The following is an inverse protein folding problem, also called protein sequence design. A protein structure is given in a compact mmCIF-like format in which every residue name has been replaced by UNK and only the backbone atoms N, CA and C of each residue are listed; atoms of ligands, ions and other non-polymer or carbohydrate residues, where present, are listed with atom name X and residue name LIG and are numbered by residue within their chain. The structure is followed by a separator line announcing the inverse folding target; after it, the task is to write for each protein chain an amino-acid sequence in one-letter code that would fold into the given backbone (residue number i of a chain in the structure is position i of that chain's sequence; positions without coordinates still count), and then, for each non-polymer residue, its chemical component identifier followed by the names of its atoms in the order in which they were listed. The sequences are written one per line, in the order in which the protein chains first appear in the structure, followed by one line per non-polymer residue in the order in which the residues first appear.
data_IF_072364681768
#
_entry.id   IF_072364681768
#
_cell.length_a   1.000
_cell.length_b   1.000
_cell.length_c   1.000
_cell.angle_alpha   90.00
_cell.angle_beta   90.00
_cell.angle_gamma   90.00
#
_symmetry.space_group_name_H-M   'P 1'
#
loop_
_entity.id
_entity.type
_entity.pdbx_description
1 polymer ?
#
# COMPACT_ATOMS: atom_id res chain seq x y z
N UNK A 1 39.45 -31.71 -9.21
CA UNK A 1 38.48 -30.75 -9.36
C UNK A 1 37.48 -31.22 -8.28
N UNK A 2 37.19 -31.05 -7.14
CA UNK A 2 35.91 -31.44 -6.69
C UNK A 2 34.79 -31.04 -6.55
N UNK A 3 33.78 -31.28 -7.67
CA UNK A 3 32.15 -30.56 -7.94
C UNK A 3 32.10 -30.43 -6.09
N UNK A 4 32.04 -29.04 -5.99
CA UNK A 4 31.30 -28.33 -4.78
C UNK A 4 29.63 -28.60 -5.01
N UNK A 5 29.28 -29.58 -4.81
CA UNK A 5 27.46 -29.87 -4.26
C UNK A 5 27.16 -29.25 -3.47
N UNK A 6 26.59 -27.70 -3.46
CA UNK A 6 26.05 -27.02 -2.75
C UNK A 6 24.68 -27.31 -2.56
N UNK A 7 24.52 -28.08 -1.42
CA UNK A 7 23.62 -28.73 -1.05
C UNK A 7 22.60 -27.21 -0.64
N UNK A 8 21.50 -27.30 -1.35
CA UNK A 8 20.59 -25.94 -1.02
C UNK A 8 19.70 -26.38 0.38
N UNK A 9 20.38 -25.46 1.43
CA UNK A 9 19.64 -25.29 2.17
C UNK A 9 18.14 -25.70 2.62
N UNK A 10 17.37 -26.27 3.41
CA UNK A 10 16.45 -26.27 3.26
C UNK A 10 15.42 -25.12 3.66
N UNK A 11 14.20 -24.67 3.13
CA UNK A 11 13.86 -23.38 2.88
C UNK A 11 13.35 -23.40 4.57
N UNK A 12 13.34 -22.00 4.98
CA UNK A 12 12.54 -22.34 6.85
C UNK A 12 11.37 -21.89 6.31
N UNK A 13 10.93 -22.69 7.81
CA UNK A 13 9.51 -23.32 7.66
C UNK A 13 7.91 -22.06 7.32
N UNK A 14 8.79 -20.89 7.62
CA UNK A 14 7.34 -19.79 7.36
C UNK A 14 7.59 -19.73 5.94
N UNK A 15 7.61 -20.43 5.35
CA UNK A 15 8.18 -20.60 3.72
C UNK A 15 7.09 -20.94 3.17
N UNK A 16 6.17 -21.21 2.53
CA UNK A 16 5.01 -21.96 2.14
C UNK A 16 4.29 -21.17 0.88
N UNK A 17 4.62 -21.94 -0.33
CA UNK A 17 4.14 -21.67 -1.88
C UNK A 17 3.05 -21.21 -2.05
N UNK A 18 2.80 -20.04 -2.00
CA UNK A 18 1.38 -19.26 -2.58
C UNK A 18 0.33 -19.25 -1.57
N UNK A 19 1.08 -18.93 -0.47
CA UNK A 19 -0.20 -19.77 0.95
C UNK A 19 -0.90 -18.49 1.17
N UNK A 20 -0.60 -16.91 0.55
CA UNK A 20 -0.93 -15.73 0.37
C UNK A 20 -2.11 -15.70 -0.61
N UNK A 21 -1.67 -15.98 -1.71
CA UNK A 21 -2.87 -16.07 -2.97
C UNK A 21 -3.96 -16.28 -2.33
N UNK A 22 -4.91 -15.20 -2.86
CA UNK A 22 -6.63 -15.06 -2.61
C UNK A 22 -6.83 -16.45 -3.11
N UNK A 23 -6.80 -16.25 -4.71
CA UNK A 23 -8.15 -16.64 -5.51
C UNK A 23 -6.97 -17.52 -6.67
N UNK A 24 -8.00 -18.14 -7.46
CA UNK A 24 -7.55 -19.23 -8.40
C UNK A 24 -7.80 -18.56 -9.80
N UNK A 25 -8.37 -17.79 -9.88
CA UNK A 25 -9.00 -17.12 -10.84
C UNK A 25 -7.77 -16.69 -12.29
N UNK A 26 -8.11 -17.38 -13.52
CA UNK A 26 -7.14 -16.08 -14.45
C UNK A 26 -7.18 -14.52 -14.56
N UNK A 27 -6.74 -14.22 -15.00
CA UNK A 27 -6.58 -12.63 -15.47
C UNK A 27 -7.01 -12.00 -16.38
N UNK A 28 -8.19 -11.28 -16.42
CA UNK A 28 -9.24 -11.25 -17.42
C UNK A 28 -8.31 -9.88 -17.86
N UNK A 29 -7.67 -9.80 -19.37
CA UNK A 29 -7.30 -9.28 -19.98
C UNK A 29 -8.21 -7.83 -20.86
N UNK A 30 -8.29 -6.39 -20.68
CA UNK A 30 -9.54 -5.76 -21.46
C UNK A 30 -8.64 -4.87 -21.95
N UNK A 31 -9.00 -4.52 -23.24
CA UNK A 31 -8.34 -3.71 -24.18
C UNK A 31 -9.70 -2.09 -24.12
N UNK A 32 -9.06 -1.43 -23.90
CA UNK A 32 -10.05 -0.19 -23.31
C UNK A 32 -10.60 0.66 -24.77
N UNK A 33 -9.80 0.46 -25.79
CA UNK A 33 -10.29 0.56 -27.08
C UNK A 33 -11.10 -0.36 -27.71
N UNK A 34 -11.66 -0.96 -27.45
CA UNK A 34 -12.05 -2.36 -27.87
C UNK A 34 -14.23 -2.29 -27.04
N UNK A 35 -13.63 -1.60 -25.66
CA UNK A 35 -14.76 -1.31 -24.76
C UNK A 35 -15.86 -0.60 -25.39
N UNK A 36 -17.08 -1.00 -26.10
CA UNK A 36 -17.96 -0.37 -26.31
C UNK A 36 -18.52 1.12 -25.75
N UNK A 37 -18.17 2.04 -26.42
CA UNK A 37 -18.53 3.52 -25.86
C UNK A 37 -19.53 3.60 -24.80
N UNK A 38 -21.04 3.52 -24.77
CA UNK A 38 -21.79 3.09 -24.35
C UNK A 38 -21.98 2.58 -22.80
N UNK A 39 -20.89 1.24 -23.19
CA UNK A 39 -20.54 0.39 -21.80
C UNK A 39 -19.60 1.28 -20.97
N UNK A 40 -18.49 1.48 -21.78
CA UNK A 40 -17.51 2.33 -20.77
C UNK A 40 -18.15 3.74 -20.16
N UNK A 41 -18.66 4.56 -20.46
CA UNK A 41 -19.63 5.59 -19.99
C UNK A 41 -20.37 5.21 -19.00
N UNK A 42 -21.73 4.07 -18.87
CA UNK A 42 -22.01 3.45 -17.91
C UNK A 42 -20.85 3.16 -16.36
N UNK A 43 -19.91 2.27 -16.99
CA UNK A 43 -19.07 1.86 -16.19
C UNK A 43 -18.80 3.27 -15.23
N UNK A 44 -18.43 3.95 -15.73
CA UNK A 44 -18.24 5.73 -15.35
C UNK A 44 -19.20 6.19 -14.64
N UNK A 45 -20.21 6.01 -14.95
CA UNK A 45 -21.30 7.03 -14.26
C UNK A 45 -21.87 5.83 -12.90
N UNK A 46 -21.71 4.49 -13.19
CA UNK A 46 -21.85 3.55 -11.95
C UNK A 46 -20.42 3.95 -10.65
N UNK A 47 -18.89 3.76 -11.25
CA UNK A 47 -18.29 4.53 -10.73
C UNK A 47 -18.21 5.93 -9.89
N UNK A 48 -18.64 6.98 -10.48
CA UNK A 48 -19.02 8.41 -10.04
C UNK A 48 -20.32 8.16 -8.64
N UNK A 49 -21.03 7.24 -9.01
CA UNK A 49 -22.40 7.10 -8.24
C UNK A 49 -21.77 6.53 -6.94
N UNK A 50 -21.15 5.05 -6.98
CA UNK A 50 -20.61 4.18 -5.90
C UNK A 50 -19.50 5.24 -5.32
N UNK A 51 -18.47 5.96 -5.88
CA UNK A 51 -17.92 7.08 -5.38
C UNK A 51 -18.72 7.71 -3.68
N UNK A 52 -19.92 8.16 -4.66
CA UNK A 52 -20.49 9.42 -3.81
C UNK A 52 -21.17 9.13 -2.63
N UNK A 53 -22.08 7.83 -3.18
CA UNK A 53 -22.58 7.12 -1.90
C UNK A 53 -22.40 6.49 -0.82
N UNK A 54 -20.91 5.48 -1.17
CA UNK A 54 -20.53 4.47 -0.82
C UNK A 54 -19.18 4.70 0.20
N UNK A 55 -18.18 5.93 -0.72
CA UNK A 55 -16.76 6.30 -0.12
C UNK A 55 -16.76 7.19 0.38
N UNK A 56 -17.42 8.36 -0.54
CA UNK A 56 -17.21 10.08 0.08
C UNK A 56 -16.01 10.24 -0.61
N UNK A 57 -15.82 11.53 -0.05
CA UNK A 57 -14.37 12.34 -0.34
C UNK A 57 -13.58 12.27 1.38
N UNK A 58 -12.64 11.40 0.69
CA UNK A 58 -11.37 11.17 1.94
C UNK A 58 -11.35 12.30 2.84
N UNK A 59 -11.09 12.27 3.94
CA UNK A 59 -10.60 13.73 4.69
C UNK A 59 -8.72 13.85 4.45
N UNK A 60 -8.51 14.85 4.45
CA UNK A 60 -7.02 15.08 4.39
C UNK A 60 -6.60 15.51 5.96
N UNK A 61 -5.52 14.78 6.22
CA UNK A 61 -4.85 14.58 7.55
C UNK A 61 -3.01 14.55 7.60
N UNK A 62 -2.86 15.75 7.27
CA UNK A 62 -1.39 16.07 6.69
C UNK A 62 -0.57 16.55 8.27
N UNK A 63 0.66 15.94 8.72
CA UNK A 63 1.35 16.27 9.88
C UNK A 63 3.04 16.16 9.70
N UNK A 64 3.55 16.51 10.67
CA UNK A 64 4.83 16.17 11.18
C UNK A 64 4.93 15.36 12.37
N UNK A 65 5.71 14.71 12.52
CA UNK A 65 5.74 14.06 13.79
C UNK A 65 6.97 14.47 14.24
N UNK A 66 7.31 14.58 15.30
CA UNK A 66 8.73 14.94 16.31
C UNK A 66 10.09 14.43 15.89
N UNK A 67 10.01 13.26 16.35
CA UNK A 67 10.46 12.51 15.79
C UNK A 67 11.88 12.69 14.36
N UNK A 68 10.69 13.20 12.98
CA UNK A 68 11.52 13.55 12.07
C UNK A 68 11.62 15.29 11.58
N UNK A 69 11.40 16.14 12.87
CA UNK A 69 11.00 17.55 12.40
C UNK A 69 12.86 17.91 12.47
N UNK A 70 13.71 17.56 13.25
CA UNK A 70 15.56 18.22 13.16
C UNK A 70 15.96 17.68 11.65
N UNK A 71 15.70 16.20 11.54
CA UNK A 71 15.83 15.75 10.80
C UNK A 71 15.44 16.37 9.13
N UNK A 72 14.07 17.01 8.95
CA UNK A 72 13.32 17.71 8.26
C UNK A 72 13.67 18.77 7.75
N UNK A 73 14.28 19.48 8.90
CA UNK A 73 14.93 20.84 8.64
C UNK A 73 16.46 20.58 8.34
N UNK A 74 16.98 19.47 8.27
CA UNK A 74 18.26 19.80 7.95
C UNK A 74 18.45 19.57 6.68
N UNK A 75 16.92 18.64 5.84
CA UNK A 75 17.35 18.61 4.38
C UNK A 75 17.08 19.84 3.68
N UNK A 76 17.26 19.75 2.08
CA UNK A 76 16.77 21.23 1.41
C UNK A 76 15.80 20.37 0.94
N UNK A 77 14.83 21.52 0.99
CA UNK A 77 13.04 21.32 0.70
C UNK A 77 13.45 20.53 -0.92
N UNK A 78 12.64 19.73 -1.55
CA UNK A 78 12.26 19.44 -2.62
C UNK A 78 13.35 18.80 -3.34
N UNK A 79 14.40 18.14 -2.44
CA UNK A 79 15.58 17.61 -3.06
C UNK A 79 15.67 15.96 -2.52
N UNK A 80 16.19 15.39 -3.24
CA UNK A 80 16.58 13.65 -2.91
C UNK A 80 15.39 13.14 -1.81
N UNK A 81 15.96 12.69 -0.59
CA UNK A 81 15.08 11.80 0.36
C UNK A 81 14.10 13.10 0.93
N UNK A 82 14.02 14.00 0.68
CA UNK A 82 13.28 14.99 1.66
C UNK A 82 11.92 14.44 1.40
N UNK A 83 11.31 14.29 0.21
CA UNK A 83 9.87 13.66 0.03
C UNK A 83 9.80 12.62 1.10
N UNK A 84 10.73 11.23 0.62
CA UNK A 84 10.50 10.16 1.28
C UNK A 84 10.15 10.57 2.97
N UNK A 85 10.86 11.60 3.56
CA UNK A 85 11.07 11.88 5.13
C UNK A 85 9.68 12.49 5.65
N UNK A 86 9.36 13.31 4.22
CA UNK A 86 7.72 14.36 4.89
C UNK A 86 6.55 13.35 4.99
N UNK A 87 6.59 12.46 3.82
CA UNK A 87 5.97 11.16 4.02
C UNK A 87 5.88 10.46 5.00
N UNK A 88 6.77 10.16 5.48
CA UNK A 88 7.13 9.10 6.83
C UNK A 88 6.20 10.03 7.88
N UNK A 89 7.17 11.36 7.54
CA UNK A 89 7.06 11.71 8.76
C UNK A 89 5.52 12.38 8.93
N UNK A 90 4.41 12.19 7.82
CA UNK A 90 2.99 12.41 8.19
C UNK A 90 2.37 10.71 8.55
N UNK A 91 2.52 9.87 8.10
CA UNK A 91 2.36 8.90 8.75
C UNK A 91 1.97 8.22 9.72
N UNK A 92 3.60 8.56 10.28
CA UNK A 92 3.67 8.64 11.84
C UNK A 92 2.91 9.42 12.82
N UNK A 93 2.32 11.10 11.97
CA UNK A 93 1.83 11.76 13.02
C UNK A 93 0.19 11.02 12.70
N UNK A 94 -0.05 10.22 11.64
CA UNK A 94 -1.35 9.77 11.34
C UNK A 94 -1.36 8.50 12.44
N UNK A 95 -0.62 7.57 12.67
CA UNK A 95 -0.08 6.69 13.49
C UNK A 95 -0.67 7.04 14.76
N UNK A 96 -0.02 7.67 15.07
CA UNK A 96 0.22 8.13 16.75
C UNK A 96 -1.65 9.05 16.81
N UNK A 97 -1.73 9.98 15.90
CA UNK A 97 -3.16 10.35 16.70
C UNK A 97 -4.24 9.66 16.16
N UNK A 98 -4.41 8.11 15.70
CA UNK A 98 -5.17 7.17 15.31
C UNK A 98 -5.04 6.36 16.60
N UNK A 99 -3.81 6.19 17.32
CA UNK A 99 -3.23 5.50 18.09
C UNK A 99 -3.31 3.72 17.39
N UNK A 100 -2.77 3.70 15.98
CA UNK A 100 -1.82 2.40 15.77
C UNK A 100 -0.74 2.29 16.45
N UNK A 101 -0.34 3.28 16.64
CA UNK A 101 1.19 3.12 18.09
C UNK A 101 0.50 2.07 19.17
N UNK A 102 0.58 1.49 19.42
CA UNK A 102 0.53 0.29 20.78
C UNK A 102 0.70 0.53 22.29
N UNK A 103 0.34 1.27 23.26
CA UNK A 103 0.05 1.35 24.47
C UNK A 103 0.44 0.50 25.46
N UNK A 104 0.85 0.13 26.60
CA UNK A 104 0.86 -0.77 27.35
C UNK A 104 2.19 -2.20 27.74
N UNK A 105 1.89 -2.61 28.93
CA UNK A 105 2.92 -3.42 28.90
C UNK A 105 3.39 -4.44 28.14
N UNK A 106 2.31 -4.97 27.27
CA UNK A 106 2.37 -6.06 26.16
C UNK A 106 2.82 -5.96 25.37
N UNK A 107 4.17 -6.66 24.78
CA UNK A 107 5.23 -6.90 23.64
C UNK A 107 4.22 -6.63 22.20
N UNK A 108 5.05 -5.81 21.65
CA UNK A 108 3.89 -5.54 19.94
C UNK A 108 5.41 -6.00 19.16
N UNK A 109 4.81 -6.45 18.09
CA UNK A 109 5.66 -6.38 16.95
C UNK A 109 5.15 -5.70 15.95
N UNK A 110 5.93 -4.59 14.98
CA UNK A 110 5.22 -3.75 13.92
C UNK A 110 5.96 -4.40 12.60
N UNK A 111 5.01 -4.99 11.29
CA UNK A 111 5.46 -5.92 10.77
C UNK A 111 6.12 -4.80 9.22
N UNK A 112 6.99 -4.17 8.82
CA UNK A 112 6.73 -3.52 7.27
C UNK A 112 7.03 -4.66 6.64
N UNK A 113 6.03 -4.53 5.65
CA UNK A 113 5.96 -5.01 4.47
C UNK A 113 6.44 -4.84 3.08
N UNK A 114 7.81 -5.32 2.46
CA UNK A 114 7.74 -4.37 1.61
C UNK A 114 8.63 -3.38 1.80
N UNK A 115 9.43 -3.63 3.02
CA UNK A 115 10.08 -2.56 3.68
C UNK A 115 11.28 -2.14 2.85
N UNK A 116 11.73 -2.70 1.73
CA UNK A 116 12.86 -2.33 0.74
C UNK A 116 14.16 -1.98 1.51
N UNK A 117 14.67 -0.20 1.55
CA UNK A 117 16.08 0.02 2.42
C UNK A 117 15.01 -0.17 3.55
N UNK A 118 14.37 -0.43 4.58
CA UNK A 118 14.19 -0.33 5.96
C UNK A 118 13.66 1.26 6.73
N UNK A 119 13.48 2.28 5.84
CA UNK A 119 13.65 3.83 6.31
C UNK A 119 12.35 3.60 6.65
N UNK A 120 10.59 3.35 6.57
CA UNK A 120 9.49 3.43 7.62
C UNK A 120 9.62 2.46 8.87
N UNK A 121 10.06 1.15 8.58
CA UNK A 121 10.95 0.27 9.95
C UNK A 121 11.79 1.16 10.54
N UNK A 122 12.79 1.92 10.27
CA UNK A 122 13.94 2.82 11.03
C UNK A 122 13.09 3.66 11.40
N UNK A 123 12.74 4.79 10.86
CA UNK A 123 11.57 5.38 11.95
C UNK A 123 10.80 5.29 13.08
N UNK A 124 9.56 4.34 12.58
CA UNK A 124 9.01 3.72 13.86
C UNK A 124 9.20 3.07 14.93
N UNK A 125 10.88 2.12 14.75
CA UNK A 125 12.11 1.48 15.88
C UNK A 125 12.18 2.90 17.19
N UNK A 126 12.11 4.02 16.10
CA UNK A 126 12.36 5.12 17.40
C UNK A 126 11.63 5.42 18.18
N UNK A 127 10.03 5.41 18.16
CA UNK A 127 8.84 6.03 18.55
C UNK A 127 8.38 4.86 19.07
N UNK A 128 8.00 3.40 19.05
CA UNK A 128 7.90 2.58 20.04
C UNK A 128 8.19 2.54 21.41
N UNK A 129 7.83 1.49 21.95
CA UNK A 129 8.66 1.27 23.32
C UNK A 129 9.81 0.17 22.94
N UNK A 130 11.00 0.92 23.26
CA UNK A 130 12.43 0.40 23.13
C UNK A 130 12.84 -0.58 23.28
N UNK A 131 11.92 -0.87 24.74
CA UNK A 131 12.63 -2.22 25.53
C UNK A 131 12.02 -3.45 25.45
N UNK A 132 10.20 -2.98 24.77
CA UNK A 132 9.40 -4.01 24.92
C UNK A 132 9.11 -4.67 23.48
N UNK A 133 8.69 -3.43 22.61
CA UNK A 133 8.25 -3.81 20.97
C UNK A 133 9.77 -4.39 20.08
N UNK A 134 9.32 -4.92 19.17
CA UNK A 134 10.08 -5.26 17.68
C UNK A 134 10.01 -4.77 16.41
N UNK A 135 10.46 -4.48 15.83
CA UNK A 135 10.57 -5.17 14.10
C UNK A 135 10.18 -5.69 13.19
N UNK A 136 9.57 -6.17 12.56
CA UNK A 136 10.17 -7.26 11.77
C UNK A 136 9.75 -6.50 10.46
N UNK A 137 10.88 -6.83 9.53
CA UNK A 137 11.13 -6.12 7.95
C UNK A 137 11.43 -6.96 7.02
N UNK A 138 10.01 -7.30 6.33
CA UNK A 138 9.82 -7.58 4.95
C UNK A 138 10.01 -7.19 3.94
N UNK A 139 10.96 -8.17 2.77
CA UNK A 139 11.36 -7.97 1.55
C UNK A 139 11.77 -8.86 0.82
N UNK A 140 11.69 -9.43 -0.43
CA UNK A 140 12.07 -9.80 -1.39
C UNK A 140 13.84 -9.66 -1.16
N UNK A 141 14.55 -8.37 -1.86
CA UNK A 141 15.54 -8.68 -2.05
C UNK A 141 16.21 -8.43 -0.34
N UNK A 142 17.58 -8.76 -0.67
CA UNK A 142 18.74 -9.12 0.86
C UNK A 142 18.89 -7.63 1.19
N UNK A 143 18.92 -7.15 2.22
CA UNK A 143 19.22 -5.75 2.54
C UNK A 143 20.05 -5.54 2.49
N UNK A 144 20.41 -4.50 1.71
CA UNK A 144 21.44 -3.36 2.13
C UNK A 144 21.62 -2.49 3.22
N UNK A 145 22.19 -2.34 4.25
CA UNK A 145 22.10 -1.77 5.44
C UNK A 145 21.89 -0.63 4.94
N UNK A 146 21.85 0.56 4.07
CA UNK A 146 22.17 1.66 3.87
C UNK A 146 21.63 2.71 4.91
N UNK A 147 20.11 2.42 5.47
CA UNK A 147 19.84 3.86 6.40
C UNK A 147 19.93 3.59 7.85
N UNK A 148 20.78 2.02 8.57
CA UNK A 148 20.60 2.21 9.74
C UNK A 148 22.38 3.17 9.83
N UNK A 149 22.87 3.32 8.90
CA UNK A 149 24.36 3.85 8.86
C UNK A 149 24.43 5.12 8.56
N UNK A 150 23.00 5.44 7.86
CA UNK A 150 23.30 7.21 7.21
C UNK A 150 22.46 8.40 8.13
N UNK A 151 21.64 7.92 9.18
CA UNK A 151 20.74 8.92 9.88
C UNK A 151 20.38 8.49 11.12
N UNK A 152 21.25 9.33 11.97
CA UNK A 152 20.95 9.40 13.46
C UNK A 152 19.50 10.15 13.56
N UNK A 153 18.77 9.36 14.32
CA UNK A 153 17.49 9.79 14.79
C UNK A 153 17.29 9.97 16.33
N UNK A 154 17.52 10.77 16.77
CA UNK A 154 17.33 11.45 18.30
C UNK A 154 18.58 11.45 19.44
N UNK A 155 18.19 11.28 20.54
CA UNK A 155 19.39 10.43 21.47
C UNK A 155 18.72 9.25 21.93
N UNK A 156 19.60 7.99 22.29
CA UNK A 156 18.66 7.17 22.64
C UNK A 156 19.13 6.12 21.43
N UNK A 157 18.99 4.48 21.80
CA UNK A 157 18.53 3.36 21.27
C UNK A 157 17.15 3.27 20.43
N UNK A 158 17.10 2.24 19.81
CA UNK A 158 15.80 2.25 19.07
C UNK A 158 15.52 0.53 19.11
N UNK A 159 14.33 0.58 19.17
CA UNK A 159 13.50 -1.04 19.17
C UNK A 159 14.76 -1.68 18.17
N UNK A 160 14.41 -2.94 18.44
CA UNK A 160 15.34 -4.19 17.72
C UNK A 160 14.26 -4.59 16.24
N UNK A 161 15.27 -4.54 14.77
CA UNK A 161 14.74 -4.43 13.49
C UNK A 161 15.08 -5.92 13.48
N UNK A 162 14.08 -6.91 13.23
CA UNK A 162 14.51 -8.12 12.95
C UNK A 162 14.18 -8.16 11.10
N UNK A 163 14.62 -9.10 10.37
CA UNK A 163 14.52 -9.11 8.65
C UNK A 163 14.66 -10.49 8.66
N UNK A 164 13.49 -10.10 7.62
CA UNK A 164 13.16 -11.63 6.80
C UNK A 164 13.12 -11.34 5.71
N UNK A 165 14.01 -11.99 4.65
CA UNK A 165 13.86 -12.18 2.70
C UNK A 165 12.63 -12.94 2.46
N UNK A 166 11.71 -12.70 1.70
CA UNK A 166 10.82 -13.61 1.57
C UNK A 166 10.01 -12.97 1.14
N UNK A 167 9.80 -13.39 -0.18
CA UNK A 167 7.64 -12.89 -1.00
C UNK A 167 6.68 -13.05 0.00
N UNK A 168 6.17 -11.80 -0.33
CA UNK A 168 4.71 -11.97 0.99
C UNK A 168 3.82 -13.32 0.28
N UNK A 169 3.60 -13.87 -1.07
CA UNK A 169 2.90 -14.37 -1.59
C UNK A 169 3.04 -15.65 -0.87
N UNK A 170 3.89 -16.42 -0.09
CA UNK A 170 4.69 -17.25 0.43
C UNK A 170 5.25 -17.40 2.20
N UNK A 171 4.76 -15.82 2.86
CA UNK A 171 5.08 -15.94 3.75
C UNK A 171 3.93 -16.22 4.85
N UNK A 172 4.38 -17.51 5.34
CA UNK A 172 3.42 -17.76 7.00
C UNK A 172 4.18 -17.37 7.55
N UNK A 173 3.47 -15.78 8.00
CA UNK A 173 3.69 -15.24 9.26
C UNK A 173 3.68 -15.49 10.69
N UNK A 174 2.59 -16.80 10.95
CA UNK A 174 2.65 -17.57 12.16
C UNK A 174 3.87 -18.46 12.50
N UNK A 175 4.56 -18.48 11.74
CA UNK A 175 5.68 -19.31 11.53
C UNK A 175 6.68 -18.75 11.87
N UNK A 176 6.95 -17.50 11.45
CA UNK A 176 8.00 -16.92 11.92
C UNK A 176 8.68 -16.79 13.21
N UNK A 177 9.52 -17.28 13.62
CA UNK A 177 10.14 -17.58 14.88
C UNK A 177 9.93 -16.25 15.79
N UNK A 178 9.91 -14.95 15.87
CA UNK A 178 9.55 -13.52 16.47
C UNK A 178 8.33 -13.51 16.85
N UNK A 179 7.58 -14.03 15.89
CA UNK A 179 6.53 -14.27 16.17
C UNK A 179 5.34 -14.99 17.05
N UNK A 180 5.70 -16.46 16.70
CA UNK A 180 5.60 -17.67 17.04
C UNK A 180 6.09 -17.92 18.69
N UNK A 181 7.08 -17.34 18.77
CA UNK A 181 8.09 -17.96 20.26
C UNK A 181 7.50 -16.47 20.95
N UNK A 182 6.74 -15.63 21.10
CA UNK A 182 6.95 -14.61 22.13
C UNK A 182 5.80 -13.61 22.06
N UNK A 183 4.22 -14.40 21.52
CA UNK A 183 3.20 -14.08 21.30
C UNK A 183 2.81 -12.69 21.78
N UNK A 184 3.50 -11.55 20.11
CA UNK A 184 3.34 -10.23 20.53
C UNK A 184 2.31 -9.43 19.60
N UNK A 185 1.43 -8.83 20.52
CA UNK A 185 0.46 -7.98 19.53
C UNK A 185 0.82 -7.12 18.58
N UNK A 186 0.67 -7.84 16.91
CA UNK A 186 0.67 -7.54 15.76
C UNK A 186 0.55 -6.46 15.18
N UNK A 187 1.22 -5.20 14.50
CA UNK A 187 0.62 -4.07 13.87
C UNK A 187 1.21 -4.41 12.55
N UNK A 188 0.67 -4.53 11.49
CA UNK A 188 0.95 -4.30 10.15
C UNK A 188 1.32 -2.95 9.50
N UNK A 189 2.21 -2.90 9.26
CA UNK A 189 2.82 -1.54 8.63
C UNK A 189 3.25 -1.67 7.15
N UNK A 190 2.99 -0.37 6.02
CA UNK A 190 3.53 -0.56 4.75
C UNK A 190 3.53 0.22 3.88
N UNK A 191 4.90 0.85 3.41
CA UNK A 191 4.57 2.21 2.36
C UNK A 191 5.36 1.81 1.19
N UNK A 192 4.55 2.08 0.03
CA UNK A 192 4.67 2.08 -1.19
C UNK A 192 4.23 0.83 -1.43
N UNK A 193 3.79 -0.43 -1.23
CA UNK A 193 2.83 -2.17 -1.27
C UNK A 193 2.81 -1.93 -3.14
N UNK A 194 3.79 -2.24 -4.13
CA UNK A 194 3.04 -1.88 -5.23
C UNK A 194 2.31 -2.99 -5.90
N UNK A 195 1.11 -2.58 -6.38
CA UNK A 195 0.08 -3.92 -6.81
C UNK A 195 -0.54 -4.75 -5.89
N UNK A 196 -0.01 -6.11 -6.30
CA UNK A 196 -0.81 -7.62 -5.30
C UNK A 196 -0.21 -7.44 -4.20
N UNK A 197 1.40 -6.47 -3.80
CA UNK A 197 1.83 -6.95 -2.46
C UNK A 197 0.70 -6.13 -1.48
N UNK A 198 -0.25 -5.53 -1.15
CA UNK A 198 -1.02 -4.96 -0.50
C UNK A 198 -1.77 -5.81 -0.26
N UNK A 199 -2.41 -6.27 -0.72
CA UNK A 199 -3.43 -7.51 -0.59
C UNK A 199 -2.93 -8.83 -0.56
N UNK A 200 -1.53 -9.04 -0.71
CA UNK A 200 -1.06 -10.24 -0.02
C UNK A 200 -0.61 -10.01 1.19
N UNK A 201 -0.43 -8.67 1.47
CA UNK A 201 0.11 -8.54 3.36
C UNK A 201 -1.04 -8.05 4.26
N UNK A 202 -2.10 -7.29 3.01
CA UNK A 202 -3.34 -8.11 3.93
C UNK A 202 -3.77 -9.48 4.80
N UNK A 203 -4.26 -10.35 3.36
CA UNK A 203 -4.58 -11.45 3.42
C UNK A 203 -3.18 -12.56 4.68
N UNK A 204 -1.76 -12.10 4.48
CA UNK A 204 -1.05 -13.01 5.31
C UNK A 204 -1.30 -12.14 6.96
N UNK A 205 -1.49 -11.01 6.86
CA UNK A 205 -1.82 -10.46 8.70
C UNK A 205 -3.37 -11.29 8.95
N UNK A 206 -4.30 -11.38 7.73
CA UNK A 206 -5.60 -11.97 8.13
C UNK A 206 -5.27 -13.53 8.55
N UNK A 207 -4.60 -14.75 7.99
CA UNK A 207 -4.21 -15.45 8.48
C UNK A 207 -3.55 -15.69 9.68
N UNK A 208 -2.65 -14.72 10.26
CA UNK A 208 -1.97 -14.55 11.91
C UNK A 208 -3.00 -14.36 12.62
N UNK A 209 -3.74 -13.71 12.34
CA UNK A 209 -4.99 -12.87 13.14
C UNK A 209 -6.18 -14.12 13.28
N UNK A 210 -6.28 -15.00 12.85
CA UNK A 210 -7.04 -16.32 12.75
C UNK A 210 -6.52 -17.31 13.17
N UNK A 211 -6.95 -18.19 14.66
CA UNK A 211 -8.07 -17.55 15.38
C UNK A 211 -7.75 -17.17 16.54
N UNK A 212 -6.55 -16.33 16.79
CA UNK A 212 -5.53 -15.97 17.88
C UNK A 212 -5.83 -14.61 17.84
N UNK A 213 -5.95 -13.67 16.96
CA UNK A 213 -6.91 -12.15 17.36
C UNK A 213 -5.50 -11.74 17.96
N UNK A 214 -4.33 -11.50 17.27
CA UNK A 214 -3.02 -11.33 17.45
C UNK A 214 -2.92 -9.49 16.50
N UNK A 215 -3.18 -9.73 15.49
CA UNK A 215 -3.87 -8.28 14.81
C UNK A 215 -4.29 -7.01 15.45
N UNK A 216 -3.73 -5.85 16.22
CA UNK A 216 -4.62 -4.89 16.69
C UNK A 216 -4.24 -3.91 15.88
N UNK A 217 -3.40 -3.50 14.91
CA UNK A 217 -3.18 -2.50 14.22
C UNK A 217 -2.75 -2.65 12.45
N UNK A 218 -3.13 -1.99 12.05
CA UNK A 218 -2.90 -1.80 10.19
C UNK A 218 -2.49 -0.14 9.83
N UNK A 219 -1.19 -0.17 9.47
CA UNK A 219 -0.82 1.37 8.65
C UNK A 219 -0.42 1.09 7.22
N UNK A 220 -1.13 0.98 6.18
CA UNK A 220 -0.51 0.74 4.50
C UNK A 220 -1.28 1.57 4.08
N UNK A 221 0.33 2.69 3.40
CA UNK A 221 0.06 3.49 2.37
C UNK A 221 -0.03 2.92 0.56
N UNK A 222 -1.19 3.12 0.17
CA UNK A 222 -1.41 2.18 -1.32
C UNK A 222 -0.78 3.24 -2.30
N UNK A 223 -0.31 2.66 -3.25
CA UNK A 223 0.38 2.96 -4.57
C UNK A 223 0.10 1.59 -6.00
N UNK A 224 0.06 2.75 -7.08
CA UNK A 224 0.35 1.36 -8.00
C UNK A 224 -1.13 0.55 -8.20
N UNK A 225 -1.87 0.86 -8.06
CA UNK A 225 -3.36 0.38 -8.46
C UNK A 225 -3.24 -0.65 -9.44
N UNK A 226 -2.71 0.21 -10.43
CA UNK A 226 -2.42 0.11 -11.89
C UNK A 226 -1.97 -1.55 -12.10
N UNK A 227 -1.39 -1.98 -11.06
CA UNK A 227 -0.68 -3.19 -11.01
C UNK A 227 -1.39 -4.34 -9.94
N UNK A 228 -2.46 -3.81 -9.79
CA UNK A 228 -3.25 -4.89 -8.93
C UNK A 228 -3.42 -5.73 -9.81
N UNK A 229 -4.29 -7.28 -9.07
CA UNK A 229 -4.39 -7.93 -9.57
C UNK A 229 -6.15 -8.60 -9.38
N UNK A 230 -6.62 -9.20 -10.06
CA UNK A 230 -8.19 -9.59 -9.28
C UNK A 230 -7.92 -10.98 -8.53
N UNK A 231 -6.87 -11.79 -9.33
CA UNK A 231 -6.54 -12.76 -8.40
C UNK A 231 -6.30 -12.71 -6.91
N UNK A 232 -5.12 -11.82 -6.66
CA UNK A 232 -4.73 -11.43 -5.61
C UNK A 232 -5.58 -10.53 -4.33
N UNK A 233 -6.53 -9.54 -4.95
CA UNK A 233 -7.63 -8.72 -4.57
C UNK A 233 -8.33 -9.17 -3.41
N UNK A 234 -8.11 -8.35 -1.89
CA UNK A 234 -8.86 -8.98 -0.99
C UNK A 234 -10.39 -8.01 -1.08
N UNK A 235 -10.83 -7.29 -1.98
CA UNK A 235 -11.84 -6.32 -1.74
C UNK A 235 -12.70 -7.34 -2.66
N UNK A 236 -12.42 -8.56 -2.51
CA UNK A 236 -13.87 -9.11 -3.90
C UNK A 236 -15.12 -9.26 -3.27
N UNK A 237 -15.36 -9.35 -2.10
CA UNK A 237 -16.68 -9.23 -1.58
C UNK A 237 -17.20 -8.10 -1.75
N UNK A 238 -16.67 -7.07 -1.56
CA UNK A 238 -16.98 -5.29 -1.53
C UNK A 238 -17.24 -5.31 -2.70
N UNK A 239 -16.64 -5.67 -3.68
CA UNK A 239 -17.00 -5.46 -5.19
C UNK A 239 -18.16 -6.15 -5.47
N UNK A 240 -18.41 -7.49 -5.25
CA UNK A 240 -19.44 -8.26 -5.42
C UNK A 240 -20.66 -7.68 -4.89
N UNK A 241 -20.73 -7.14 -3.57
CA UNK A 241 -22.04 -6.17 -3.12
C UNK A 241 -22.16 -5.20 -3.99
N UNK A 242 -21.38 -4.26 -4.29
CA UNK A 242 -21.57 -3.72 -5.39
C UNK A 242 -21.92 -3.44 -6.46
N UNK A 243 -22.31 -4.82 -6.95
CA UNK A 243 -22.21 -5.51 -8.33
C UNK A 243 -21.34 -5.61 -9.59
N UNK A 244 -20.06 -5.23 -9.09
CA UNK A 244 -18.99 -4.78 -9.63
C UNK A 244 -17.83 -6.27 -9.65
N UNK A 245 -17.82 -6.71 -11.27
CA UNK A 245 -17.32 -7.69 -12.21
C UNK A 245 -15.84 -7.71 -11.97
N UNK A 246 -15.14 -8.77 -11.80
CA UNK A 246 -13.76 -8.61 -12.73
C UNK A 246 -13.44 -8.10 -13.49
N UNK A 247 -14.21 -7.95 -15.21
CA UNK A 247 -14.13 -7.03 -16.00
C UNK A 247 -14.47 -5.85 -15.60
N UNK A 248 -15.29 -5.32 -14.89
CA UNK A 248 -15.48 -3.97 -13.89
C UNK A 248 -13.90 -3.27 -13.21
N UNK A 249 -13.18 -4.73 -12.55
CA UNK A 249 -12.38 -4.62 -12.05
C UNK A 249 -11.15 -4.05 -13.08
N UNK A 250 -11.24 -4.94 -13.89
CA UNK A 250 -9.83 -4.82 -15.05
C UNK A 250 -9.87 -2.84 -15.64
N UNK A 251 -10.95 -2.99 -15.69
CA UNK A 251 -11.36 -1.57 -16.78
C UNK A 251 -11.09 -0.52 -15.40
N UNK A 252 -11.76 -0.54 -14.31
CA UNK A 252 -11.17 0.41 -13.21
C UNK A 252 -9.82 0.36 -12.93
N UNK A 253 -9.31 -0.70 -13.15
CA UNK A 253 -7.82 -0.91 -12.48
C UNK A 253 -6.72 0.12 -13.72
N UNK A 254 -7.02 0.03 -14.88
CA UNK A 254 -6.70 0.45 -15.88
C UNK A 254 -7.13 2.13 -15.99
N UNK A 255 -8.50 2.46 -15.97
CA UNK A 255 -8.50 4.18 -15.48
C UNK A 255 -7.63 4.86 -14.03
N UNK A 256 -6.97 3.96 -13.44
CA UNK A 256 -6.61 4.31 -11.89
C UNK A 256 -4.84 4.99 -12.85
N UNK A 257 -4.97 4.56 -13.77
CA UNK A 257 -3.84 5.63 -14.29
C UNK A 257 -3.85 6.73 -14.68
N UNK A 258 -4.74 7.46 -14.86
CA UNK A 258 -5.50 8.86 -15.44
C UNK A 258 -5.12 9.50 -14.55
N UNK A 259 -5.37 9.50 -12.62
CA UNK A 259 -4.74 10.26 -11.84
C UNK A 259 -3.91 10.68 -12.01
N UNK A 260 -2.93 10.39 -12.61
CA UNK A 260 -1.29 10.76 -12.87
C UNK A 260 -1.55 11.27 -13.97
N UNK A 261 -2.27 11.49 -15.25
CA UNK A 261 -2.38 12.26 -16.12
C UNK A 261 -1.97 14.02 -16.50
N UNK A 262 -1.96 14.61 -15.42
CA UNK A 262 -2.17 15.91 -15.64
C UNK A 262 -0.91 16.59 -14.55
N UNK A 263 -0.24 15.40 -13.77
CA UNK A 263 1.34 15.35 -13.49
C UNK A 263 2.43 15.23 -13.96
N UNK A 264 3.02 16.91 -13.90
CA UNK A 264 4.13 16.77 -14.79
C UNK A 264 5.50 15.72 -14.68
N UNK A 265 5.64 14.43 -13.80
CA UNK A 265 6.05 13.55 -13.65
C UNK A 265 6.21 12.56 -15.32
N UNK A 266 4.97 12.27 -15.70
CA UNK A 266 4.97 11.87 -16.91
C UNK A 266 6.10 12.17 -18.27
N UNK A 267 5.86 13.33 -17.73
CA UNK A 267 7.77 14.02 -18.37
C UNK A 267 9.00 13.15 -18.64
N UNK A 268 9.01 13.07 -17.26
CA UNK A 268 10.28 12.41 -16.86
C UNK A 268 10.73 11.06 -17.13
N UNK A 269 9.52 10.38 -17.81
CA UNK A 269 9.31 8.84 -17.57
C UNK A 269 9.68 8.83 -19.31
N UNK A 270 10.06 8.17 -19.72
CA UNK A 270 9.94 7.77 -21.25
C UNK A 270 9.15 6.78 -21.57
N UNK A 271 8.20 6.91 -20.90
CA UNK A 271 6.65 5.89 -20.87
C UNK A 271 6.30 6.94 -22.22
N UNK A 272 5.68 6.25 -23.61
CA UNK A 272 4.74 6.84 -24.20
C UNK A 272 3.65 7.73 -23.97
N UNK A 273 3.91 8.38 -23.20
CA UNK A 273 2.89 9.41 -22.44
C UNK A 273 2.47 10.67 -23.67
N UNK A 274 1.61 9.96 -24.56
CA UNK A 274 1.19 10.76 -25.69
C UNK A 274 0.81 12.28 -25.09
N UNK A 275 1.53 13.13 -24.87
CA UNK A 275 1.02 14.85 -24.69
C UNK A 275 1.24 15.68 -25.67
N UNK A 276 0.69 15.19 -26.64
CA UNK A 276 0.19 15.58 -28.03
C UNK A 276 -1.37 15.35 -27.79
N UNK A 277 -2.36 16.44 -27.16
CA UNK A 277 -3.24 16.43 -27.02
C UNK A 277 -4.13 16.82 -28.35
N UNK A 278 -3.50 17.00 -29.53
CA UNK A 278 -3.42 17.52 -30.83
C UNK A 278 -3.33 16.29 -31.77
N UNK A 279 -4.49 15.53 -31.99
CA UNK A 279 -4.79 14.87 -33.35
C UNK A 279 -3.24 14.27 -33.90
N UNK A 280 -3.65 12.94 -33.47
CA UNK A 280 -3.04 11.99 -34.19
C UNK A 280 -3.70 11.39 -35.57
N UNK A 281 -3.47 12.33 -36.47
CA UNK A 281 -4.40 11.56 -37.65
C UNK A 281 -5.67 12.67 -38.21
N UNK A 282 -5.85 13.31 -38.01
CA UNK A 282 -6.92 14.52 -38.18
C UNK A 282 -7.93 14.59 -37.72
N UNK A 283 -8.22 13.67 -36.65
CA UNK A 283 -9.48 12.71 -35.54
C UNK A 283 -9.32 13.28 -33.99
N UNK A 284 -10.01 13.56 -33.39
CA UNK A 284 -10.12 14.37 -31.92
C UNK A 284 -9.86 13.07 -31.02
N UNK A 285 -9.27 12.43 -29.78
CA UNK A 285 -9.20 11.56 -29.46
C UNK A 285 -10.00 11.07 -28.66
N UNK A 286 -10.20 9.62 -29.09
CA UNK A 286 -10.51 9.10 -28.50
C UNK A 286 -11.73 9.02 -27.05
N UNK A 287 -11.15 9.81 -26.27
CA UNK A 287 -11.67 10.40 -24.81
C UNK A 287 -12.37 11.79 -24.57
N UNK A 288 -11.72 12.68 -25.62
CA UNK A 288 -12.20 13.69 -25.99
C UNK A 288 -14.02 13.85 -26.79
N UNK A 289 -13.72 12.56 -27.82
CA UNK A 289 -15.20 12.53 -28.58
C UNK A 289 -16.42 11.82 -27.37
N UNK A 290 -15.88 11.27 -26.18
CA UNK A 290 -16.48 11.23 -25.18
C UNK A 290 -16.70 11.95 -23.83
N UNK A 291 -16.70 13.31 -24.42
CA UNK A 291 -16.58 14.09 -23.01
C UNK A 291 -15.91 14.18 -21.80
N UNK A 292 -14.58 13.46 -21.83
CA UNK A 292 -13.72 12.75 -20.94
C UNK A 292 -12.58 13.84 -21.13
N UNK A 293 -12.38 14.74 -20.53
CA UNK A 293 -11.63 15.81 -20.71
C UNK A 293 -10.16 15.56 -19.56
N UNK A 294 -8.94 16.04 -19.61
CA UNK A 294 -8.01 15.17 -18.44
C UNK A 294 -8.34 15.61 -17.10
N UNK A 295 -9.46 16.46 -16.76
CA UNK A 295 -9.58 16.45 -15.02
C UNK A 295 -10.63 15.99 -15.13
N UNK A 296 -11.53 15.39 -15.77
CA UNK A 296 -12.72 14.38 -15.78
C UNK A 296 -11.79 13.17 -15.77
N UNK A 297 -11.10 12.97 -16.55
CA UNK A 297 -10.29 11.47 -16.53
C UNK A 297 -9.26 11.20 -14.88
N UNK A 298 -8.83 12.55 -14.76
CA UNK A 298 -7.95 12.66 -13.42
C UNK A 298 -8.96 12.35 -12.02
N UNK A 299 -9.96 13.27 -11.97
CA UNK A 299 -10.77 12.61 -11.16
C UNK A 299 -12.09 11.24 -11.12
N UNK A 300 -11.86 10.59 -12.25
CA UNK A 300 -12.20 9.34 -12.40
C UNK A 300 -11.39 7.95 -12.21
N UNK A 301 -10.04 8.21 -12.38
CA UNK A 301 -9.23 7.42 -11.40
C UNK A 301 -8.79 7.96 -10.07
N UNK A 302 -8.72 8.98 -10.11
CA UNK A 302 -8.66 8.86 -8.34
C UNK A 302 -10.26 7.81 -7.68
N UNK A 303 -11.16 8.35 -8.19
CA UNK A 303 -12.39 7.76 -7.68
C UNK A 303 -12.00 5.90 -7.62
N UNK A 304 -11.89 5.58 -9.17
CA UNK A 304 -11.29 4.32 -9.41
C UNK A 304 -10.24 3.42 -8.53
N UNK A 305 -9.09 4.31 -7.81
CA UNK A 305 -8.38 4.19 -6.53
C UNK A 305 -8.94 3.92 -5.53
N UNK A 306 -9.81 5.01 -5.01
CA UNK A 306 -10.29 5.09 -3.59
C UNK A 306 -11.57 4.15 -3.64
N UNK A 307 -11.98 3.59 -4.65
CA UNK A 307 -13.22 2.27 -4.11
C UNK A 307 -12.25 0.94 -4.02
N UNK A 308 -11.23 1.04 -4.57
CA UNK A 308 -10.30 -0.43 -4.54
C UNK A 308 -9.88 -0.17 -3.21
N UNK A 309 -9.05 0.96 -2.83
CA UNK A 309 -9.08 1.16 -1.53
C UNK A 309 -10.47 1.08 -0.39
N UNK A 310 -11.01 1.26 -0.43
CA UNK A 310 -12.52 1.38 0.05
C UNK A 310 -12.89 -0.29 0.10
N UNK A 311 -12.33 -0.80 -0.32
CA UNK A 311 -12.33 -2.93 -0.32
C UNK A 311 -11.65 -3.14 0.29
N UNK A 312 -10.35 -2.22 0.50
CA UNK A 312 -9.42 -3.15 1.46
C UNK A 312 -9.78 -3.02 2.74
N UNK A 313 -9.99 -1.61 3.03
CA UNK A 313 -10.84 -1.06 4.44
C UNK A 313 -11.66 -1.84 5.13
N UNK A 314 -12.80 -2.31 3.91
CA UNK A 314 -14.11 -3.43 4.14
C UNK A 314 -13.51 -4.91 4.90
N UNK A 315 -12.80 -4.85 3.83
CA UNK A 315 -11.87 -6.64 4.28
C UNK A 315 -11.65 -7.25 5.87
N UNK A 316 -10.59 -5.65 6.41
CA UNK A 316 -10.80 -5.43 7.61
C UNK A 316 -12.25 -5.64 8.67
N UNK A 317 -13.25 -5.17 7.74
CA UNK A 317 -14.39 -5.22 8.97
C UNK A 317 -14.68 -6.21 10.01
N UNK A 318 -14.20 -7.66 9.35
CA UNK A 318 -14.43 -9.10 9.41
C UNK A 318 -13.17 -8.97 11.21
N UNK A 319 -12.24 -8.33 11.25
CA UNK A 319 -11.71 -8.13 12.24
C UNK A 319 -12.14 -6.89 13.51
N UNK A 320 -11.64 -7.30 14.98
CA UNK A 320 -12.20 -6.27 15.33
C UNK A 320 -11.82 -4.81 15.28
N UNK A 321 -11.59 -4.85 14.28
CA UNK A 321 -10.68 -3.42 14.31
C UNK A 321 -11.49 -2.26 13.56
N UNK A 322 -11.66 -0.77 13.86
CA UNK A 322 -12.37 0.24 13.48
C UNK A 322 -10.78 0.87 12.29
N UNK A 323 -11.61 0.42 10.84
CA UNK A 323 -10.62 1.13 9.59
C UNK A 323 -11.17 2.45 9.12
N UNK A 324 -10.23 3.27 8.99
CA UNK A 324 -10.35 4.52 8.25
C UNK A 324 -9.62 4.58 7.27
N UNK A 325 -9.62 4.92 5.89
CA UNK A 325 -9.10 5.60 4.54
C UNK A 325 -8.57 7.41 5.17
N UNK A 326 -7.76 7.93 4.91
CA UNK A 326 -7.26 9.39 4.44
C UNK A 326 -6.59 9.81 3.55
N UNK A 327 -6.34 11.07 3.64
CA UNK A 327 -5.17 11.40 2.86
C UNK A 327 -3.93 11.84 3.52
N UNK A 328 -3.20 11.27 3.51
CA UNK A 328 -1.49 11.77 4.53
C UNK A 328 -1.18 12.78 4.17
N UNK A 329 -0.79 12.96 2.63
CA UNK A 329 -0.11 14.40 2.24
C UNK A 329 -1.54 14.97 1.59
N UNK A 330 -0.70 16.18 1.02
CA UNK A 330 -1.44 17.01 0.07
C UNK A 330 -1.90 16.00 -1.49
N UNK A 331 -3.36 16.17 -1.72
CA UNK A 331 -3.76 15.75 -2.94
C UNK A 331 -3.20 16.62 -4.28
N UNK A 332 -2.65 17.71 -3.95
CA UNK A 332 -1.33 17.89 -4.90
C UNK A 332 -0.35 17.73 -5.02
N UNK A 333 0.18 17.13 -4.22
CA UNK A 333 1.32 17.11 -4.27
C UNK A 333 1.73 15.67 -4.66
N UNK A 334 1.13 14.46 -4.67
CA UNK A 334 1.36 12.88 -5.31
C UNK A 334 -0.35 12.75 -5.42
N UNK A 335 -0.59 11.74 -6.71
CA UNK A 335 -1.90 10.90 -6.63
C UNK A 335 -1.83 9.55 -5.93
N UNK A 336 -0.44 9.01 -5.20
CA UNK A 336 -0.03 8.21 -4.34
C UNK A 336 -0.30 8.39 -2.75
N UNK A 337 -1.13 9.14 -2.14
CA UNK A 337 -1.45 10.08 -1.33
C UNK A 337 -2.80 9.09 -0.45
N UNK A 338 -3.19 8.11 -0.30
CA UNK A 338 -3.94 7.49 0.68
C UNK A 338 -3.59 6.50 1.53
N UNK A 339 -4.06 6.53 2.75
CA UNK A 339 -3.37 5.69 3.90
C UNK A 339 -4.79 5.00 4.44
N UNK A 340 -4.31 3.86 4.41
CA UNK A 340 -5.29 3.08 5.31
C UNK A 340 -5.17 2.73 6.80
N UNK A 341 -5.71 3.17 8.06
CA UNK A 341 -5.02 2.96 9.29
C UNK A 341 -6.47 1.96 9.64
N UNK A 342 -5.97 1.30 10.65
CA UNK A 342 -6.92 0.46 11.84
C UNK A 342 -6.51 0.17 13.10
N UNK A 343 -7.09 0.04 13.86
CA UNK A 343 -6.73 0.07 15.29
C UNK A 343 -7.70 -0.72 16.16
N UNK A 344 -7.54 -1.55 16.71
CA UNK A 344 -8.67 -1.59 18.18
C UNK A 344 -9.53 -0.74 18.96
N UNK A 345 -10.83 -0.72 19.06
CA UNK A 345 -11.57 0.44 19.64
C UNK A 345 -11.27 0.74 21.25
#
# INVERSE_FOLDING_TARGET
MEECHSISQPLPAYIKENINVIGNEEEMKVDLKIVRANEFLALIARISRIHSEVVGELPVSVGCHPILESTLASLKEGQGNWRHFVQNSSILYNMEKFGVFLTGETPSTYIDFGSGRGQLSYVVSHVVNRETDALLAIDTFPHRQEHDKRYKLGEGGHAPIHRVQANIADLDLGHVPLIRDDTRRIVGIGKHLCGAAADLALNCLHRANDPVGLVQGVCMAFCCHHRCTWRDYVGKAFFKKLFLSQRDFTIMKAMTSWAVCGSGQAQERNDPVQENEVIRGGFPNFYVTLGLDVVRRMNIGRQCKQIIDRGRAEFLSSWSLEAKLLCYVEPDSTPENVLLLAQRP
#
